data_IF_807848191218
#
_entry.id   IF_807848191218
#
_cell.length_a   1.000
_cell.length_b   1.000
_cell.length_c   1.000
_cell.angle_alpha   90.00
_cell.angle_beta   90.00
_cell.angle_gamma   90.00
#
_symmetry.space_group_name_H-M   'P 1'
#
loop_
_entity.id
_entity.type
_entity.pdbx_description
1 polymer ?
#
# COMPACT_ATOMS: atom_id res chain seq x y z
N UNK A 1 30.75 10.38 -16.52
CA UNK A 1 30.78 9.44 -15.75
C UNK A 1 29.67 8.91 -15.45
N UNK A 2 29.22 7.59 -15.99
CA UNK A 2 27.77 7.04 -14.99
C UNK A 2 28.52 6.22 -14.21
N UNK A 3 27.76 6.50 -12.55
CA UNK A 3 28.05 6.13 -11.41
C UNK A 3 27.57 4.62 -11.20
N UNK A 4 28.24 3.68 -11.77
CA UNK A 4 27.69 2.41 -11.41
C UNK A 4 27.01 2.11 -9.86
N UNK A 5 25.81 1.79 -9.92
CA UNK A 5 24.90 1.83 -8.67
C UNK A 5 25.15 0.52 -8.06
N UNK A 6 25.85 0.20 -7.12
CA UNK A 6 26.20 -0.88 -6.54
C UNK A 6 25.03 -1.20 -5.44
N UNK A 7 25.04 -2.43 -5.68
CA UNK A 7 24.36 -3.09 -4.31
C UNK A 7 25.56 -3.69 -3.77
N UNK A 8 25.34 -3.26 -2.19
CA UNK A 8 25.93 -3.59 -1.12
C UNK A 8 26.34 -5.29 -1.23
N UNK A 9 27.88 -5.19 -0.55
CA UNK A 9 27.95 -6.45 -0.76
C UNK A 9 27.55 -7.20 0.04
N UNK A 10 26.99 -7.00 1.20
CA UNK A 10 26.73 -7.79 2.52
C UNK A 10 24.82 -8.32 1.65
N UNK A 11 24.37 -7.10 0.94
CA UNK A 11 23.18 -7.67 0.16
C UNK A 11 23.23 -8.80 -1.17
N UNK A 12 24.50 -8.79 -1.66
CA UNK A 12 24.88 -10.06 -2.99
C UNK A 12 24.55 -11.41 -2.48
N UNK A 13 25.00 -11.84 -0.87
CA UNK A 13 24.28 -12.69 -0.45
C UNK A 13 23.46 -12.86 -0.25
N UNK A 14 22.07 -12.08 0.46
CA UNK A 14 20.81 -11.91 0.81
C UNK A 14 20.37 -11.86 -0.54
N UNK A 15 20.74 -11.48 -2.01
CA UNK A 15 19.97 -11.74 -3.25
C UNK A 15 19.52 -13.32 -3.41
N UNK A 16 20.53 -14.09 -3.03
CA UNK A 16 20.37 -15.70 -3.32
C UNK A 16 18.88 -15.84 -2.58
N UNK A 17 18.58 -15.73 -1.60
CA UNK A 17 17.47 -15.67 -0.20
C UNK A 17 16.10 -14.99 -0.66
N UNK A 18 16.20 -13.98 -1.23
CA UNK A 18 14.83 -13.53 -1.88
C UNK A 18 13.86 -14.32 -3.10
N UNK A 19 12.85 -14.27 -2.70
CA UNK A 19 12.25 -14.82 -3.98
C UNK A 19 12.42 -13.83 -5.32
N UNK A 20 12.53 -14.75 -6.67
CA UNK A 20 12.70 -14.57 -7.58
C UNK A 20 12.28 -13.35 -8.02
N UNK A 21 10.96 -12.82 -7.50
CA UNK A 21 10.34 -11.69 -8.10
C UNK A 21 10.89 -10.41 -7.92
N UNK A 22 11.40 -10.35 -6.36
CA UNK A 22 12.14 -9.23 -5.65
C UNK A 22 13.38 -9.50 -6.22
N UNK A 23 14.07 -10.43 -6.65
CA UNK A 23 15.72 -10.39 -7.03
C UNK A 23 16.03 -9.74 -8.45
N UNK A 24 15.00 -9.94 -9.27
CA UNK A 24 14.76 -9.24 -10.69
C UNK A 24 14.51 -7.98 -10.59
N UNK A 25 13.80 -7.43 -9.53
CA UNK A 25 13.65 -5.91 -9.28
C UNK A 25 14.60 -5.24 -8.85
N UNK A 26 15.21 -6.02 -8.01
CA UNK A 26 16.15 -5.13 -7.26
C UNK A 26 17.78 -5.29 -8.15
N UNK A 27 17.94 -5.95 -9.26
CA UNK A 27 18.97 -6.12 -10.25
C UNK A 27 18.35 -4.83 -11.35
N UNK A 28 17.06 -4.94 -11.80
CA UNK A 28 17.03 -3.28 -12.57
C UNK A 28 16.89 -2.18 -11.60
N UNK A 29 16.71 -2.14 -10.74
CA UNK A 29 17.18 -0.89 -9.52
C UNK A 29 18.69 -1.00 -9.50
N UNK A 30 19.44 -1.40 -9.47
CA UNK A 30 21.01 -1.54 -9.44
C UNK A 30 21.22 -0.94 -10.72
N UNK A 31 20.87 -1.62 -12.23
CA UNK A 31 20.76 -1.53 -12.99
C UNK A 31 20.16 0.20 -13.84
N UNK A 32 19.52 0.68 -13.19
CA UNK A 32 18.55 1.66 -13.31
C UNK A 32 18.14 1.93 -14.32
N UNK A 33 17.39 0.51 -14.45
CA UNK A 33 16.04 -0.06 -15.67
C UNK A 33 14.52 0.06 -14.77
N UNK A 34 14.91 0.03 -13.46
CA UNK A 34 13.61 0.06 -12.89
C UNK A 34 12.22 1.18 -13.46
N UNK A 35 11.41 1.09 -14.05
CA UNK A 35 10.74 2.61 -13.99
C UNK A 35 10.03 3.14 -12.97
N UNK A 36 9.79 2.75 -11.61
CA UNK A 36 9.97 3.54 -10.34
C UNK A 36 10.49 3.97 -9.38
N UNK A 37 12.36 3.92 -9.71
CA UNK A 37 13.08 4.48 -9.33
C UNK A 37 13.38 5.92 -10.07
N UNK A 38 13.04 6.72 -10.13
CA UNK A 38 13.55 8.11 -10.85
C UNK A 38 14.39 8.77 -10.21
N UNK A 39 15.16 8.48 -9.47
CA UNK A 39 16.19 9.35 -8.06
C UNK A 39 17.43 8.82 -8.39
N UNK A 40 18.40 9.63 -8.35
CA UNK A 40 19.90 8.94 -7.88
C UNK A 40 19.92 8.20 -6.35
N UNK A 41 21.15 7.57 -6.78
CA UNK A 41 21.48 6.95 -5.42
C UNK A 41 22.85 6.51 -5.89
N UNK A 42 23.73 6.19 -4.54
CA UNK A 42 25.05 5.45 -4.99
C UNK A 42 24.95 3.88 -4.49
N UNK A 43 24.35 3.85 -3.90
CA UNK A 43 24.31 1.93 -2.85
C UNK A 43 22.91 2.14 -2.75
N UNK A 44 22.28 0.53 -2.85
CA UNK A 44 21.74 -0.24 -2.80
C UNK A 44 21.10 -1.18 -1.51
N UNK A 45 20.92 -1.26 -0.32
CA UNK A 45 20.99 -2.05 0.31
C UNK A 45 19.62 -2.89 1.06
N UNK A 46 19.60 -3.95 1.29
CA UNK A 46 18.59 -5.08 2.37
C UNK A 46 18.85 -4.67 3.07
N UNK A 47 17.67 -4.02 3.98
CA UNK A 47 17.76 -3.81 5.24
C UNK A 47 17.11 -4.68 6.29
N UNK A 48 16.39 -5.73 5.97
CA UNK A 48 15.25 -6.45 7.04
C UNK A 48 15.46 -7.63 6.16
N UNK A 49 15.71 -9.01 7.41
CA UNK A 49 15.71 -10.45 6.51
C UNK A 49 15.14 -10.82 5.40
N UNK A 50 15.99 -11.55 4.96
CA UNK A 50 15.59 -12.94 3.71
C UNK A 50 13.93 -12.71 3.48
N UNK A 51 13.31 -12.60 4.20
CA UNK A 51 11.67 -12.62 4.17
C UNK A 51 10.57 -11.81 4.21
N UNK A 52 9.98 -12.45 2.75
CA UNK A 52 9.31 -10.88 2.55
C UNK A 52 8.65 -10.94 4.16
N UNK A 53 8.22 -9.12 4.00
CA UNK A 53 7.06 -8.33 4.90
C UNK A 53 5.82 -9.16 4.57
N UNK A 54 4.92 -10.32 5.38
CA UNK A 54 3.70 -9.96 5.07
C UNK A 54 3.10 -8.96 5.33
N UNK A 55 1.87 -8.63 4.53
CA UNK A 55 1.15 -7.35 4.55
C UNK A 55 0.52 -7.44 6.28
N UNK A 56 1.22 -7.82 7.24
CA UNK A 56 0.59 -7.70 8.55
C UNK A 56 0.52 -5.62 9.03
N UNK A 57 1.60 -4.86 8.63
CA UNK A 57 1.76 -3.09 8.64
C UNK A 57 0.61 -2.78 8.46
N UNK A 58 0.08 -3.22 6.77
CA UNK A 58 -1.15 -2.47 6.47
C UNK A 58 -2.02 -3.50 5.82
N UNK A 59 -2.99 -3.30 7.12
CA UNK A 59 -3.97 -4.54 6.67
C UNK A 59 -5.07 -4.37 5.70
N UNK A 60 -4.68 -3.39 4.90
CA UNK A 60 -5.19 -3.15 3.26
C UNK A 60 -4.64 -3.83 2.50
N UNK A 61 -3.10 -4.05 2.51
CA UNK A 61 -2.49 -4.64 1.72
C UNK A 61 -2.13 -6.02 1.37
N UNK A 62 -2.49 -6.19 0.15
CA UNK A 62 -2.33 -7.87 -0.34
C UNK A 62 -0.98 -7.76 -1.05
N UNK A 63 -0.03 -7.51 -1.30
CA UNK A 63 1.47 -7.09 -1.88
C UNK A 63 2.53 -7.95 -0.60
N UNK A 64 3.23 -8.93 -0.97
CA UNK A 64 3.96 -8.78 -0.06
C UNK A 64 5.35 -8.04 -0.32
N UNK A 65 6.09 -7.60 0.44
CA UNK A 65 7.05 -6.25 0.15
C UNK A 65 8.45 -6.85 0.76
N UNK A 66 9.82 -6.30 0.39
CA UNK A 66 10.56 -6.21 1.32
C UNK A 66 11.30 -4.86 1.73
N UNK A 67 11.81 -4.55 2.53
CA UNK A 67 12.54 -3.37 2.84
C UNK A 67 13.94 -3.28 2.39
N UNK A 68 14.60 -2.45 1.35
CA UNK A 68 15.35 -1.85 0.79
C UNK A 68 15.71 -0.45 1.55
N UNK A 69 16.72 -0.13 1.48
CA UNK A 69 17.33 1.27 1.87
C UNK A 69 18.49 2.16 0.48
N UNK A 70 17.74 3.20 -0.04
CA UNK A 70 19.08 3.64 -1.00
C UNK A 70 19.74 4.81 -0.12
N UNK A 71 21.33 4.11 -0.53
CA UNK A 71 22.50 5.08 -0.25
C UNK A 71 22.79 6.58 -0.81
N UNK A 72 22.94 7.82 -0.59
CA UNK A 72 23.16 8.37 -1.51
C UNK A 72 22.12 9.37 -2.04
N UNK A 73 20.65 9.00 -2.18
CA UNK A 73 19.61 9.32 -2.72
C UNK A 73 19.59 11.11 -2.33
N UNK A 74 18.80 11.72 -2.80
CA UNK A 74 18.88 13.01 -2.39
C UNK A 74 18.35 13.39 -1.01
N UNK A 75 18.34 14.38 -0.39
CA UNK A 75 18.18 14.73 1.28
C UNK A 75 18.55 13.21 2.16
N UNK A 76 19.28 12.62 1.55
CA UNK A 76 20.01 11.28 2.33
C UNK A 76 19.60 9.94 2.16
N UNK A 77 20.42 8.88 3.34
CA UNK A 77 19.46 7.84 3.23
C UNK A 77 17.92 7.50 3.29
N UNK A 78 17.52 6.63 2.07
CA UNK A 78 15.95 6.89 1.87
C UNK A 78 15.27 5.44 1.98
N UNK A 79 14.37 4.65 3.41
CA UNK A 79 14.28 3.44 3.63
C UNK A 79 12.77 3.48 2.77
N UNK A 80 12.60 2.40 1.86
CA UNK A 80 11.64 2.36 1.55
C UNK A 80 11.18 0.46 1.12
N UNK A 81 9.65 0.17 1.15
CA UNK A 81 9.16 -0.87 0.62
C UNK A 81 9.12 -1.13 -0.56
N UNK A 82 10.39 -2.43 -1.33
CA UNK A 82 9.84 -3.04 -2.67
C UNK A 82 8.59 -3.47 -2.25
N UNK A 83 7.75 -3.70 -3.49
CA UNK A 83 6.20 -4.64 -3.36
C UNK A 83 6.37 -5.78 -4.74
N UNK A 84 6.31 -6.87 -3.97
CA UNK A 84 6.43 -7.93 -5.08
C UNK A 84 5.98 -7.69 -6.90
N UNK A 85 5.13 -6.97 -6.96
CA UNK A 85 4.73 -5.67 -8.30
C UNK A 85 5.49 -4.90 -8.81
N UNK A 86 7.28 -4.58 -8.22
CA UNK A 86 7.63 -3.62 -8.82
C UNK A 86 7.98 -2.47 -8.02
N UNK A 87 7.12 -1.60 -7.54
CA UNK A 87 6.31 -0.58 -6.74
C UNK A 87 7.15 -0.53 -5.61
N UNK A 88 7.47 1.08 -5.56
CA UNK A 88 8.16 1.15 -4.06
C UNK A 88 7.25 2.16 -3.71
N UNK A 89 7.28 2.03 -2.25
CA UNK A 89 6.65 2.98 -1.24
C UNK A 89 7.88 3.48 -0.27
N UNK A 90 8.10 4.87 0.14
CA UNK A 90 9.10 5.25 1.56
C UNK A 90 7.95 4.59 2.51
N UNK A 91 9.01 4.38 3.95
CA UNK A 91 7.96 4.29 4.95
C UNK A 91 7.26 5.24 5.29
N UNK A 92 7.78 6.59 5.36
CA UNK A 92 6.76 8.00 5.49
C UNK A 92 5.57 7.54 4.72
N UNK A 93 5.61 7.57 3.31
CA UNK A 93 4.42 7.08 2.63
C UNK A 93 3.18 6.92 2.70
N UNK A 94 4.21 5.69 3.69
CA UNK A 94 3.15 4.22 4.24
C UNK A 94 2.42 4.80 5.49
N UNK A 95 3.08 5.62 6.04
CA UNK A 95 2.61 6.07 7.66
C UNK A 95 1.55 7.27 6.96
N UNK A 96 1.33 8.00 6.03
CA UNK A 96 1.16 9.47 5.55
C UNK A 96 -0.55 8.41 5.13
N UNK A 97 -0.22 7.46 4.17
CA UNK A 97 -1.38 6.97 3.65
C UNK A 97 -2.46 6.05 4.72
N UNK A 98 -1.56 5.70 5.84
CA UNK A 98 -2.49 5.54 6.81
C UNK A 98 -3.08 6.60 7.83
N UNK A 99 -2.63 8.02 8.30
CA UNK A 99 -3.02 9.12 9.10
C UNK A 99 -3.87 9.34 8.04
N UNK A 100 -3.84 9.39 6.39
CA UNK A 100 -5.00 9.82 5.36
C UNK A 100 -6.17 8.84 5.27
N UNK A 101 -6.14 8.04 5.63
CA UNK A 101 -7.37 7.00 6.23
C UNK A 101 -8.14 7.22 7.13
N UNK A 102 -6.96 7.07 8.52
CA UNK A 102 -7.88 7.43 9.71
C UNK A 102 -8.45 8.99 9.55
N UNK A 103 -7.75 9.71 8.64
CA UNK A 103 -8.57 10.91 8.92
C UNK A 103 -9.96 11.00 8.22
N UNK A 104 -9.99 10.51 7.20
CA UNK A 104 -11.46 10.06 6.21
C UNK A 104 -12.03 9.23 7.24
N UNK A 105 -11.58 8.39 7.98
CA UNK A 105 -12.61 7.81 8.67
C UNK A 105 -13.45 8.47 9.37
N UNK A 106 -12.48 9.40 10.75
CA UNK A 106 -13.01 10.47 11.37
C UNK A 106 -14.19 11.37 10.65
N UNK A 107 -13.77 11.78 9.82
CA UNK A 107 -14.81 12.92 8.66
C UNK A 107 -15.88 12.37 8.20
N UNK A 108 -16.03 10.57 8.15
CA UNK A 108 -17.39 9.96 7.85
C UNK A 108 -18.24 10.00 9.11
N UNK A 109 -17.43 9.65 10.22
CA UNK A 109 -18.30 9.76 11.58
C UNK A 109 -19.34 11.08 11.44
N UNK A 110 -18.29 11.62 11.56
CA UNK A 110 -18.33 13.16 12.22
C UNK A 110 -19.85 13.98 10.98
N UNK A 111 -19.90 13.42 9.55
CA UNK A 111 -20.61 13.62 8.79
C UNK A 111 -22.08 12.73 8.88
N UNK A 112 -21.80 11.28 9.43
CA UNK A 112 -23.03 10.45 10.02
C UNK A 112 -23.62 10.98 11.09
N UNK A 113 -22.91 11.45 12.14
CA UNK A 113 -23.79 11.85 12.92
C UNK A 113 -24.49 12.70 13.20
N UNK A 114 -24.50 13.82 11.62
CA UNK A 114 -25.26 14.57 11.54
C UNK A 114 -26.64 14.46 11.20
N UNK A 115 -26.91 12.95 10.64
CA UNK A 115 -27.64 11.92 10.10
C UNK A 115 -28.56 11.05 11.22
N UNK A 116 -28.32 10.91 12.31
CA UNK A 116 -29.23 9.42 13.44
C UNK A 116 -29.81 8.73 12.93
N UNK A 117 -31.13 9.34 11.93
CA UNK A 117 -32.13 8.92 11.51
C UNK A 117 -31.47 7.70 10.16
N UNK A 118 -30.59 8.02 9.35
CA UNK A 118 -29.89 7.42 8.43
C UNK A 118 -29.20 6.01 8.86
N UNK A 119 -28.94 5.83 10.04
CA UNK A 119 -28.30 4.89 10.91
C UNK A 119 -27.19 4.45 9.85
N UNK A 120 -26.24 5.26 9.27
CA UNK A 120 -25.12 5.00 8.00
C UNK A 120 -23.97 4.62 8.96
N UNK A 121 -23.59 4.66 10.12
CA UNK A 121 -22.33 4.12 10.80
C UNK A 121 -22.28 2.84 11.19
N UNK A 122 -23.25 2.19 11.13
CA UNK A 122 -23.61 0.62 11.33
C UNK A 122 -23.60 0.11 9.95
N UNK A 123 -24.20 0.49 8.90
CA UNK A 123 -24.14 0.24 8.01
C UNK A 123 -22.62 0.41 7.06
N UNK A 124 -21.78 1.50 7.43
CA UNK A 124 -20.54 1.14 6.84
C UNK A 124 -19.42 0.11 7.69
N UNK A 125 -19.78 0.48 9.15
CA UNK A 125 -18.83 -0.67 9.96
C UNK A 125 -19.16 -2.20 9.14
N UNK A 126 -20.34 -2.61 8.89
CA UNK A 126 -20.32 -3.56 8.36
C UNK A 126 -20.12 -4.40 7.16
N UNK A 127 -20.26 -3.18 6.22
CA UNK A 127 -19.37 -2.95 5.01
C UNK A 127 -18.13 -3.22 4.90
N UNK A 128 -17.16 -2.30 5.83
CA UNK A 128 -16.10 -2.40 5.70
C UNK A 128 -15.61 -3.26 6.96
N UNK A 129 -16.04 -4.20 7.50
CA UNK A 129 -15.83 -5.54 8.33
C UNK A 129 -15.83 -6.71 6.89
N UNK A 130 -16.61 -6.87 6.11
CA UNK A 130 -16.88 -7.56 4.77
C UNK A 130 -15.95 -6.81 3.60
N UNK A 131 -15.07 -5.88 3.85
CA UNK A 131 -14.31 -5.46 2.74
C UNK A 131 -12.61 -6.10 3.44
N UNK A 132 -12.84 -5.71 4.92
CA UNK A 132 -11.88 -6.57 5.31
C UNK A 132 -11.63 -7.70 5.08
N UNK A 133 -12.80 -8.75 5.38
CA UNK A 133 -12.70 -9.74 5.21
C UNK A 133 -12.44 -10.49 3.76
N UNK A 134 -12.83 -9.88 3.26
CA UNK A 134 -12.70 -9.86 1.66
C UNK A 134 -10.79 -9.38 1.18
N UNK A 135 -10.39 -8.87 1.61
CA UNK A 135 -8.70 -8.40 1.57
C UNK A 135 -8.53 -9.55 1.91
N UNK A 136 -8.52 -10.45 3.28
CA UNK A 136 -7.69 -11.21 3.74
C UNK A 136 -8.02 -12.45 3.28
N UNK A 137 -8.93 -12.91 2.63
CA UNK A 137 -9.30 -13.80 1.66
C UNK A 137 -8.19 -13.55 -0.04
N UNK A 138 -7.52 -12.59 -0.18
CA UNK A 138 -7.32 -12.32 -1.52
C UNK A 138 -5.88 -12.10 -0.90
N UNK A 139 -5.60 -12.02 0.10
CA UNK A 139 -4.20 -11.80 1.15
C UNK A 139 -3.86 -13.62 0.84
N UNK A 140 -4.64 -14.64 1.45
CA UNK A 140 -3.91 -15.80 1.43
C UNK A 140 -4.56 -16.42 0.56
N UNK A 141 -5.12 -16.25 -0.73
CA UNK A 141 -5.00 -17.01 -2.09
C UNK A 141 -4.17 -17.27 -2.10
N UNK A 142 -4.29 -18.55 -3.42
CA UNK A 142 -2.93 -18.74 -4.50
C UNK A 142 -3.29 -17.86 -5.86
N UNK A 143 -4.01 -16.94 -5.71
CA UNK A 143 -3.39 -16.39 -7.00
C UNK A 143 -2.23 -15.32 -7.11
N UNK A 144 -2.34 -15.14 -8.63
CA UNK A 144 -1.10 -14.25 -9.07
C UNK A 144 -1.01 -12.74 -8.27
N UNK A 145 -0.31 -12.11 -8.01
CA UNK A 145 -0.15 -10.80 -7.82
C UNK A 145 -0.74 -9.84 -8.61
N UNK A 146 -1.05 -9.56 -9.80
CA UNK A 146 -1.55 -9.01 -10.48
C UNK A 146 -2.92 -9.19 -9.96
N UNK A 147 -3.42 -10.38 -9.87
CA UNK A 147 -5.07 -11.36 -9.83
C UNK A 147 -5.42 -10.21 -8.33
N UNK A 148 -4.82 -10.84 -7.42
CA UNK A 148 -4.74 -9.99 -5.82
C UNK A 148 -4.67 -8.58 -6.33
N UNK A 149 -4.08 -7.73 -6.63
CA UNK A 149 -4.34 -6.05 -6.89
C UNK A 149 -5.83 -5.77 -7.20
N UNK A 150 -6.23 -6.57 -8.27
CA UNK A 150 -7.36 -6.31 -9.50
C UNK A 150 -8.61 -6.92 -8.39
N UNK A 151 -8.05 -7.77 -7.69
CA UNK A 151 -9.31 -8.45 -6.57
C UNK A 151 -9.79 -7.18 -5.57
N UNK A 152 -8.57 -6.62 -4.70
CA UNK A 152 -8.60 -5.52 -4.18
C UNK A 152 -9.34 -4.51 -4.61
N UNK A 153 -8.91 -3.86 -5.83
CA UNK A 153 -9.64 -2.62 -6.67
C UNK A 153 -11.14 -3.29 -6.42
N UNK A 154 -11.55 -4.24 -6.71
CA UNK A 154 -12.79 -4.97 -7.28
C UNK A 154 -13.87 -4.61 -5.60
N UNK A 155 -13.03 -4.85 -4.40
CA UNK A 155 -13.77 -5.01 -3.52
C UNK A 155 -13.29 -3.33 -2.53
N UNK A 156 -12.70 -2.58 -2.97
CA UNK A 156 -12.89 -1.13 -2.83
C UNK A 156 -13.58 -0.65 -3.42
N UNK A 157 -13.93 -0.59 -4.65
CA UNK A 157 -15.08 -0.01 -5.74
C UNK A 157 -16.11 -0.32 -5.13
N UNK A 158 -16.61 -1.61 -4.80
CA UNK A 158 -17.63 -1.69 -4.25
C UNK A 158 -18.09 -1.07 -2.92
N UNK A 159 -16.83 -1.29 -1.69
CA UNK A 159 -16.86 -0.27 -0.65
C UNK A 159 -17.26 1.15 -0.73
N UNK A 160 -16.52 1.73 -1.91
CA UNK A 160 -16.80 3.09 -2.40
C UNK A 160 -17.87 3.58 -2.93
N UNK A 161 -18.63 2.62 -3.82
CA UNK A 161 -19.70 2.93 -4.11
C UNK A 161 -21.06 2.96 -3.08
N UNK A 162 -20.44 2.56 -1.80
CA UNK A 162 -21.73 2.49 -0.76
C UNK A 162 -21.58 3.65 0.35
N UNK A 163 -19.90 4.26 -0.39
CA UNK A 163 -19.91 5.66 0.87
C UNK A 163 -20.24 6.95 -0.20
N UNK A 164 -20.54 6.72 -1.11
CA UNK A 164 -20.84 7.75 -2.55
C UNK A 164 -22.29 7.79 -2.42
N UNK A 165 -23.13 6.19 -2.18
CA UNK A 165 -24.87 6.08 -2.15
C UNK A 165 -24.85 7.20 -0.25
N UNK A 166 -23.85 6.45 0.05
CA UNK A 166 -24.46 7.00 2.19
C UNK A 166 -24.27 8.81 1.95
N UNK A 167 -23.02 9.32 1.36
CA UNK A 167 -22.88 11.00 0.98
C UNK A 167 -24.37 11.67 0.11
N UNK A 168 -24.81 10.64 -1.01
CA UNK A 168 -26.03 10.96 -1.79
C UNK A 168 -27.37 10.90 -0.73
N UNK A 169 -27.56 9.84 0.07
CA UNK A 169 -28.49 10.06 1.35
C UNK A 169 -28.66 11.02 1.75
N UNK A 170 -27.50 11.35 3.10
CA UNK A 170 -27.39 13.12 3.54
C UNK A 170 -27.26 14.08 2.85
N UNK A 171 -26.85 14.06 1.64
CA UNK A 171 -27.25 15.17 0.64
C UNK A 171 -29.28 15.63 0.77
N UNK A 172 -29.67 14.57 0.51
CA UNK A 172 -31.11 14.60 0.10
C UNK A 172 -31.37 15.35 1.78
N UNK A 173 -31.27 14.46 2.68
CA UNK A 173 -31.76 14.91 3.76
C UNK A 173 -31.70 16.12 4.14
N UNK A 174 -30.59 16.97 4.39
CA UNK A 174 -29.81 18.29 4.17
C UNK A 174 -30.94 18.74 3.24
N UNK A 175 -30.86 18.84 2.74
CA UNK A 175 -31.72 19.38 1.34
C UNK A 175 -33.01 19.90 2.32
N UNK A 176 -33.85 18.26 2.76
CA UNK A 176 -34.99 18.58 3.33
C UNK A 176 -35.62 19.68 4.80
N UNK A 177 -34.29 20.09 5.30
CA UNK A 177 -34.28 20.56 6.50
C UNK A 177 -34.46 22.18 5.91
N UNK A 178 -33.66 22.73 4.97
CA UNK A 178 -34.26 23.88 4.25
C UNK A 178 -35.12 24.24 3.76
#
# INVERSE_FOLDING_TARGET
MSTRKSIADASVLLLTQIPNAFRSQILEIAQGTNPHVRFSFNELKIIRGTRPHPPHTDREEVRSSITIQFNGAPGGALVAHLFSDGTITTSTRMHEIRAERLARQQQLEAEESKFPLLKQSDIRSAAHATYMATINGIRNSNWSQMEKVMRKQDAQAIYEALLQRQAADRAREAAKQH
#
